data_IF_225594438544
#
_entry.id   IF_225594438544
#
_cell.length_a   1.000
_cell.length_b   1.000
_cell.length_c   1.000
_cell.angle_alpha   90.00
_cell.angle_beta   90.00
_cell.angle_gamma   90.00
#
_symmetry.space_group_name_H-M   'P 1'
#
loop_
_entity.id
_entity.type
_entity.pdbx_description
1 polymer ?
#
# COMPACT_ATOMS: atom_id res chain seq x y z
N UNK A 1 9.48 13.65 -49.61
CA UNK A 1 7.79 12.46 -49.89
C UNK A 1 8.39 11.37 -48.82
N UNK A 2 8.32 11.74 -47.42
CA UNK A 2 6.31 11.42 -46.54
C UNK A 2 5.59 10.29 -46.82
N UNK A 3 5.12 9.04 -46.20
CA UNK A 3 4.96 9.57 -44.77
C UNK A 3 4.95 8.56 -44.04
N UNK A 4 5.05 7.59 -42.92
CA UNK A 4 4.67 7.63 -41.52
C UNK A 4 3.79 6.27 -41.41
N UNK A 5 3.59 5.59 -40.04
CA UNK A 5 3.53 6.08 -39.05
C UNK A 5 3.88 4.81 -38.13
N UNK A 6 4.63 4.27 -36.90
CA UNK A 6 4.53 3.37 -36.30
C UNK A 6 4.38 4.04 -35.09
N UNK A 7 3.02 3.49 -34.65
CA UNK A 7 2.05 3.94 -33.21
C UNK A 7 3.19 3.52 -32.00
N UNK A 8 4.07 3.97 -31.56
CA UNK A 8 4.51 3.31 -30.21
C UNK A 8 3.84 4.20 -29.04
N UNK A 9 2.81 3.62 -28.64
CA UNK A 9 1.97 3.97 -27.46
C UNK A 9 2.57 3.45 -26.29
N UNK A 10 3.24 4.26 -25.69
CA UNK A 10 3.51 4.80 -24.17
C UNK A 10 4.64 3.68 -23.71
N UNK A 11 5.75 3.81 -23.48
CA UNK A 11 6.36 3.22 -22.78
C UNK A 11 5.87 4.20 -21.41
N UNK A 12 5.19 3.30 -20.82
CA UNK A 12 5.68 3.60 -19.11
C UNK A 12 6.42 3.17 -18.36
N UNK A 13 7.48 3.95 -18.61
CA UNK A 13 8.61 4.02 -18.03
C UNK A 13 8.65 3.95 -16.44
N UNK A 14 8.60 2.68 -16.20
CA UNK A 14 8.60 2.47 -14.36
C UNK A 14 9.83 2.81 -13.75
N UNK A 15 9.97 4.23 -13.82
CA UNK A 15 10.51 4.70 -13.13
C UNK A 15 11.08 4.30 -11.43
N UNK A 16 12.24 3.13 -11.38
CA UNK A 16 12.62 2.97 -9.94
C UNK A 16 12.28 3.58 -8.99
N UNK A 17 10.89 4.22 -8.78
CA UNK A 17 10.92 4.84 -6.96
C UNK A 17 10.76 4.56 -6.17
N UNK A 18 11.42 4.78 -5.50
CA UNK A 18 11.93 4.20 -3.76
C UNK A 18 10.61 3.84 -3.10
N UNK A 19 10.48 2.44 -2.38
CA UNK A 19 9.35 2.39 -2.41
C UNK A 19 8.95 3.02 -1.23
N UNK A 20 7.59 3.55 -0.58
CA UNK A 20 6.73 4.01 0.61
C UNK A 20 7.46 3.82 1.60
N UNK A 21 8.52 4.14 2.24
CA UNK A 21 8.47 3.96 3.81
C UNK A 21 7.47 4.11 5.23
N UNK A 22 6.45 5.03 4.78
CA UNK A 22 5.39 5.37 5.52
C UNK A 22 3.90 4.88 4.94
N UNK A 23 3.12 4.51 5.73
CA UNK A 23 1.53 4.49 5.11
C UNK A 23 1.43 5.02 4.02
N UNK A 24 0.62 4.35 3.15
CA UNK A 24 0.21 4.88 1.95
C UNK A 24 -0.88 5.61 2.32
N UNK A 25 -1.43 6.53 1.37
CA UNK A 25 -2.58 7.50 1.66
C UNK A 25 -3.04 7.44 0.11
N UNK A 26 -4.60 7.97 -0.23
CA UNK A 26 -4.89 7.88 -1.22
C UNK A 26 -6.47 9.36 -0.88
N UNK A 27 -6.24 10.16 -2.23
CA UNK A 27 -6.53 11.51 -2.39
C UNK A 27 -7.87 11.40 -2.72
N UNK A 28 -9.11 11.70 -1.42
CA UNK A 28 -10.32 11.26 -1.81
C UNK A 28 -11.48 11.91 -2.74
N UNK A 29 -10.76 13.52 -2.48
CA UNK A 29 -10.99 15.05 -3.94
C UNK A 29 -10.02 15.29 -4.27
N UNK A 30 -10.40 15.66 -5.99
CA UNK A 30 -8.96 16.55 -6.61
C UNK A 30 -8.60 17.78 -5.46
N UNK A 31 -7.37 18.21 -5.64
CA UNK A 31 -6.71 19.65 -4.96
C UNK A 31 -5.71 19.89 -5.86
N UNK A 32 -5.66 21.45 -6.29
CA UNK A 32 -4.88 22.10 -6.65
C UNK A 32 -4.44 23.08 -6.12
N UNK A 33 -2.83 23.45 -5.92
CA UNK A 33 -1.87 23.97 -5.11
C UNK A 33 -1.83 25.31 -5.59
N UNK A 34 -2.53 26.27 -3.99
CA UNK A 34 -2.37 27.46 -4.04
C UNK A 34 -1.14 28.35 -3.61
N UNK A 35 0.26 27.89 -3.16
CA UNK A 35 1.24 28.08 -2.64
C UNK A 35 2.18 26.62 -3.58
N UNK A 36 3.27 27.62 -3.50
CA UNK A 36 4.59 27.09 -4.14
C UNK A 36 5.07 25.64 -3.20
N UNK A 37 4.78 25.49 -1.91
CA UNK A 37 5.22 24.52 -1.06
C UNK A 37 3.86 22.92 -1.04
N UNK A 38 2.91 23.53 -1.67
CA UNK A 38 1.77 22.80 -1.82
C UNK A 38 1.99 21.86 -2.78
N UNK A 39 1.29 20.63 -2.52
CA UNK A 39 1.65 19.48 -4.01
C UNK A 39 -0.51 19.52 -4.37
N UNK A 40 -0.55 19.32 -5.49
CA UNK A 40 -1.54 18.88 -6.29
C UNK A 40 -1.57 17.35 -6.23
N UNK A 41 -2.74 17.40 -6.03
CA UNK A 41 -3.42 15.81 -6.00
C UNK A 41 -4.53 15.42 -6.69
N UNK A 42 -4.67 14.41 -7.14
CA UNK A 42 -5.81 14.13 -8.03
C UNK A 42 -6.93 12.69 -7.27
N UNK A 43 -8.29 12.65 -7.74
CA UNK A 43 -8.95 11.79 -7.00
C UNK A 43 -8.21 10.24 -7.21
N UNK A 44 -8.20 9.39 -6.33
CA UNK A 44 -7.57 8.39 -6.30
C UNK A 44 -6.08 7.89 -6.40
N UNK A 45 -5.26 9.03 -6.64
CA UNK A 45 -4.00 9.58 -6.09
C UNK A 45 -3.07 9.40 -5.54
N UNK A 46 -2.42 8.40 -5.11
CA UNK A 46 -1.53 7.42 -3.93
C UNK A 46 -0.75 8.34 -3.49
N UNK A 47 -0.18 8.74 -2.63
CA UNK A 47 1.09 9.22 -1.54
C UNK A 47 1.84 8.71 -0.71
N UNK A 48 2.96 8.85 -0.34
CA UNK A 48 3.40 8.80 1.17
C UNK A 48 3.23 9.72 2.20
N UNK A 49 2.78 10.00 3.55
CA UNK A 49 2.39 10.71 4.45
C UNK A 49 4.00 10.74 4.75
N UNK A 50 4.97 11.71 4.69
CA UNK A 50 6.45 12.13 5.85
C UNK A 50 6.31 12.53 6.77
N UNK A 51 5.59 13.39 6.90
CA UNK A 51 5.05 14.54 8.18
C UNK A 51 3.50 14.39 8.37
N UNK A 52 3.23 14.10 9.60
CA UNK A 52 1.73 14.47 10.13
C UNK A 52 1.85 15.82 10.90
N UNK A 53 1.08 16.91 10.45
CA UNK A 53 0.94 17.98 11.66
C UNK A 53 0.29 18.25 12.24
N UNK A 54 0.22 19.01 12.89
CA UNK A 54 -1.00 19.36 13.82
C UNK A 54 -2.17 20.26 13.23
N UNK A 55 -1.60 20.77 12.60
CA UNK A 55 -2.87 21.74 11.48
C UNK A 55 -3.33 20.77 10.57
N UNK A 56 -4.20 21.17 9.55
CA UNK A 56 -4.74 20.57 8.09
C UNK A 56 -3.88 20.53 7.06
N UNK A 57 -2.10 20.81 7.32
CA UNK A 57 -1.93 20.31 6.38
C UNK A 57 -0.26 19.44 6.32
N UNK A 58 -0.53 18.51 5.40
CA UNK A 58 0.43 17.41 5.94
C UNK A 58 1.42 17.40 4.38
N UNK A 59 3.01 17.16 5.36
CA UNK A 59 3.74 16.59 4.54
C UNK A 59 3.57 15.57 3.40
N UNK A 60 3.44 15.70 1.94
CA UNK A 60 3.24 14.09 1.14
C UNK A 60 4.27 13.90 0.49
N UNK A 61 4.79 12.91 -0.15
CA UNK A 61 5.39 12.90 -1.80
C UNK A 61 4.65 11.90 -2.25
N UNK A 62 4.36 12.03 -3.86
CA UNK A 62 3.87 11.76 -4.99
C UNK A 62 4.10 10.19 -5.24
N UNK A 63 3.66 9.34 -5.37
CA UNK A 63 4.27 8.02 -5.41
C UNK A 63 4.69 7.84 -7.18
N UNK A 64 3.93 9.16 -7.57
CA UNK A 64 3.43 8.46 -9.25
C UNK A 64 4.97 10.05 -9.71
N UNK A 65 4.96 10.99 -9.03
CA UNK A 65 6.20 11.70 -9.59
C UNK A 65 7.74 12.40 -8.51
N UNK A 66 7.10 11.21 -7.33
CA UNK A 66 8.29 11.69 -6.42
C UNK A 66 8.36 12.84 -5.81
N UNK A 67 7.45 13.75 -6.53
CA UNK A 67 7.25 15.34 -5.35
C UNK A 67 6.73 15.31 -4.30
N UNK A 68 7.17 16.45 -3.09
CA UNK A 68 7.30 16.36 -2.05
C UNK A 68 6.19 17.82 -1.94
N UNK A 69 5.03 17.99 -1.58
CA UNK A 69 4.34 19.11 -0.85
C UNK A 69 3.56 18.95 0.06
N UNK A 70 2.97 20.38 0.52
CA UNK A 70 1.49 20.22 1.94
C UNK A 70 0.08 19.52 0.81
N UNK A 71 -0.56 18.50 1.58
CA UNK A 71 -1.72 18.68 0.82
C UNK A 71 -2.61 18.40 1.99
N UNK A 72 -3.93 18.92 2.32
CA UNK A 72 -5.04 18.82 2.94
C UNK A 72 -5.12 17.35 3.57
N UNK A 73 -4.98 17.81 5.05
CA UNK A 73 -5.09 16.38 6.12
C UNK A 73 -7.39 15.71 5.55
N UNK A 74 -7.74 16.32 5.15
CA UNK A 74 -9.07 16.56 4.91
C UNK A 74 -9.62 15.95 3.38
N UNK A 75 -8.79 16.08 2.33
CA UNK A 75 -9.00 15.93 1.59
C UNK A 75 -8.25 14.58 0.96
N UNK A 76 -7.72 13.65 1.97
CA UNK A 76 -6.64 12.50 2.27
C UNK A 76 -7.13 11.12 2.74
N UNK A 77 -7.16 10.30 2.41
CA UNK A 77 -7.85 9.22 3.52
C UNK A 77 -6.29 7.93 3.18
N UNK A 78 -6.21 6.98 5.09
CA UNK A 78 -5.91 6.02 4.98
C UNK A 78 -5.92 4.90 3.52
N UNK A 79 -5.10 4.17 2.73
CA UNK A 79 -5.13 3.40 1.86
C UNK A 79 -4.99 2.03 2.98
N UNK A 80 -6.21 1.36 3.18
CA UNK A 80 -6.69 0.18 4.34
C UNK A 80 -5.15 -1.13 3.29
N UNK A 81 -5.22 -0.94 1.79
CA UNK A 81 -4.49 -2.13 1.05
C UNK A 81 -2.85 -2.09 1.73
N UNK A 82 -2.21 -0.65 2.01
CA UNK A 82 -1.18 -0.19 2.48
C UNK A 82 -1.07 -0.39 3.49
N UNK A 83 -2.48 -0.85 4.31
CA UNK A 83 -1.51 -1.02 6.05
C UNK A 83 -1.39 -2.59 6.79
N UNK A 84 -1.57 -3.37 5.19
CA UNK A 84 -0.14 -4.71 5.26
C UNK A 84 1.27 -3.62 5.74
N UNK A 85 1.31 -2.94 6.87
CA UNK A 85 2.64 -2.68 7.56
C UNK A 85 3.49 -3.89 7.44
N UNK A 86 4.88 -4.11 6.53
CA UNK A 86 5.54 -5.50 7.07
C UNK A 86 5.20 -5.56 8.77
N UNK A 87 5.05 -4.54 9.69
CA UNK A 87 5.20 -5.49 11.34
C UNK A 87 3.39 -6.25 11.19
N UNK A 88 2.40 -6.08 10.96
CA UNK A 88 1.31 -6.61 11.16
C UNK A 88 1.40 -7.54 10.18
N UNK A 89 1.58 -7.72 9.02
CA UNK A 89 1.79 -8.84 8.19
C UNK A 89 3.05 -9.96 8.51
N UNK A 90 3.86 -9.41 9.40
CA UNK A 90 4.75 -10.45 10.09
C UNK A 90 4.03 -10.45 11.38
N UNK A 91 3.36 -10.41 12.27
CA UNK A 91 2.40 -11.03 13.30
C UNK A 91 1.53 -11.83 12.64
N UNK A 92 0.87 -11.72 11.90
CA UNK A 92 -0.13 -12.42 11.12
C UNK A 92 0.52 -13.50 10.57
N UNK A 93 1.92 -13.40 9.84
CA UNK A 93 2.66 -14.74 9.66
C UNK A 93 2.94 -15.67 10.67
N UNK A 94 3.25 -14.81 11.94
CA UNK A 94 3.97 -15.66 13.15
C UNK A 94 2.95 -16.07 13.74
N UNK A 95 1.73 -15.65 13.83
CA UNK A 95 0.34 -16.19 14.23
C UNK A 95 -0.17 -17.39 13.29
N UNK A 96 -0.31 -17.09 12.38
CA UNK A 96 -0.51 -17.97 11.03
C UNK A 96 0.56 -19.63 11.59
N UNK A 97 1.79 -19.69 11.48
CA UNK A 97 2.52 -20.49 11.35
C UNK A 97 2.99 -21.24 13.06
N UNK A 98 2.13 -20.59 13.84
CA UNK A 98 2.73 -20.76 14.97
C UNK A 98 1.15 -21.40 15.99
N UNK A 99 -0.17 -21.24 15.24
CA UNK A 99 -1.25 -21.19 15.97
C UNK A 99 -1.65 -22.60 14.93
N UNK A 100 -2.76 -23.46 15.51
CA UNK A 100 -3.34 -23.99 15.00
C UNK A 100 -4.71 -24.09 14.22
N UNK A 101 -4.91 -22.88 12.94
CA UNK A 101 -5.77 -22.28 12.41
C UNK A 101 -6.33 -23.29 11.56
N UNK A 102 -7.58 -23.57 12.03
CA UNK A 102 -8.41 -24.32 11.56
C UNK A 102 -8.64 -23.81 9.85
N UNK A 103 -7.83 -23.36 8.62
CA UNK A 103 -7.73 -22.56 7.81
C UNK A 103 -6.93 -23.22 6.57
N UNK A 104 -7.74 -24.04 5.35
CA UNK A 104 -7.16 -24.99 4.89
C UNK A 104 -6.17 -24.50 3.80
N UNK A 105 -5.97 -23.28 3.84
CA UNK A 105 -4.97 -22.40 2.89
C UNK A 105 -3.87 -22.62 3.61
N UNK A 106 -3.91 -22.04 5.07
CA UNK A 106 -2.93 -21.71 6.39
C UNK A 106 -1.92 -23.59 6.28
N UNK A 107 -2.58 -24.01 6.41
CA UNK A 107 -2.16 -25.53 6.50
C UNK A 107 -1.36 -26.04 5.79
N UNK A 108 -1.71 -25.43 4.17
CA UNK A 108 -1.13 -26.07 3.60
C UNK A 108 0.46 -25.57 3.46
N UNK A 109 0.52 -24.08 3.76
CA UNK A 109 2.10 -23.60 3.83
C UNK A 109 3.02 -23.89 4.84
N UNK A 110 2.08 -24.27 5.94
CA UNK A 110 3.03 -25.15 6.83
C UNK A 110 3.41 -26.51 6.86
N UNK A 111 3.11 -26.88 5.54
CA UNK A 111 4.14 -28.26 5.39
C UNK A 111 5.17 -27.57 4.03
N UNK A 112 5.59 -26.64 3.66
CA UNK A 112 6.33 -26.23 3.06
C UNK A 112 7.60 -25.50 3.96
N UNK A 113 8.91 -25.45 2.98
CA UNK A 113 9.77 -25.02 3.13
C UNK A 113 9.88 -23.61 4.25
N UNK A 114 10.95 -23.25 5.02
CA UNK A 114 11.12 -21.90 5.99
C UNK A 114 10.81 -20.62 4.77
N UNK A 115 11.10 -20.71 3.25
CA UNK A 115 11.88 -19.33 2.22
C UNK A 115 9.96 -19.65 1.71
N UNK A 116 9.73 -20.79 1.75
CA UNK A 116 8.38 -20.51 0.36
C UNK A 116 7.13 -19.99 1.52
N UNK A 117 7.12 -20.93 2.57
CA UNK A 117 6.55 -20.53 3.87
C UNK A 117 6.04 -18.73 4.03
N UNK A 118 7.39 -18.17 4.02
CA UNK A 118 7.13 -16.59 3.57
C UNK A 118 6.43 -15.70 2.59
N UNK A 119 6.98 -16.36 1.41
CA UNK A 119 6.70 -16.02 0.14
C UNK A 119 5.08 -16.16 -0.11
N UNK A 120 4.91 -17.57 0.20
CA UNK A 120 3.16 -18.06 -0.23
C UNK A 120 2.40 -17.32 0.81
N UNK A 121 2.81 -17.13 2.18
CA UNK A 121 1.95 -16.58 3.21
C UNK A 121 1.30 -14.72 3.04
N UNK A 122 2.68 -14.39 2.12
CA UNK A 122 2.48 -13.02 1.14
C UNK A 122 1.60 -12.59 0.36
N UNK A 123 2.49 -13.33 -0.71
CA UNK A 123 1.15 -13.57 -1.80
C UNK A 123 0.01 -13.78 -1.61
N UNK A 124 -0.59 -14.98 -0.46
CA UNK A 124 -1.87 -14.88 -0.01
C UNK A 124 -2.67 -13.82 0.14
N UNK A 125 -2.18 -13.35 1.86
CA UNK A 125 -2.61 -12.36 1.92
C UNK A 125 -2.51 -10.74 1.74
N UNK A 126 -2.12 -10.94 0.49
CA UNK A 126 -2.28 -9.99 -0.52
C UNK A 126 -3.65 -10.07 -1.51
N UNK A 127 -3.75 -11.28 -2.18
CA UNK A 127 -4.60 -11.89 -2.97
C UNK A 127 -5.82 -11.88 -2.12
N UNK A 128 -6.28 -11.97 -1.10
CA UNK A 128 -7.38 -12.48 -1.03
C UNK A 128 -7.30 -11.84 0.81
N UNK A 129 -8.31 -10.97 0.54
CA UNK A 129 -8.71 -10.00 1.73
C UNK A 129 -9.00 -10.34 2.65
N UNK A 130 -10.40 -11.65 2.31
CA UNK A 130 -11.67 -12.09 3.56
C UNK A 130 -10.42 -13.16 3.74
N UNK A 131 -9.54 -13.67 3.65
CA UNK A 131 -8.33 -14.76 4.49
C UNK A 131 -7.62 -13.37 5.47
N UNK A 132 -7.06 -12.43 5.27
CA UNK A 132 -6.38 -11.43 6.13
C UNK A 132 -7.59 -10.79 7.46
N UNK A 133 -8.92 -10.47 6.66
CA UNK A 133 -10.14 -10.20 7.78
C UNK A 133 -9.64 -11.35 8.51
N UNK A 134 -10.03 -12.81 8.42
CA UNK A 134 -10.60 -13.86 9.31
C UNK A 134 -8.83 -14.15 10.28
N UNK A 135 -8.05 -13.72 9.90
CA UNK A 135 -6.70 -14.08 10.54
C UNK A 135 -6.84 -12.19 11.48
N UNK A 136 -6.88 -11.46 11.24
CA UNK A 136 -7.44 -10.42 12.06
C UNK A 136 -8.21 -10.35 12.78
N UNK A 137 -9.65 -10.84 12.76
CA UNK A 137 -10.38 -11.37 13.85
C UNK A 137 -10.23 -12.64 14.74
N UNK A 138 -8.82 -13.57 14.42
CA UNK A 138 -8.73 -14.25 15.04
C UNK A 138 -7.69 -14.16 16.29
N UNK A 139 -6.76 -13.21 15.91
CA UNK A 139 -5.74 -12.54 16.57
C UNK A 139 -6.21 -11.65 17.75
N UNK A 140 -7.25 -10.69 17.09
CA UNK A 140 -7.91 -9.81 18.21
C UNK A 140 -8.68 -10.80 19.09
N UNK A 141 -9.13 -11.54 18.45
CA UNK A 141 -10.40 -12.65 19.59
C UNK A 141 -9.87 -13.31 20.28
N UNK A 142 -8.47 -13.44 20.77
CA UNK A 142 -7.74 -13.85 21.82
C UNK A 142 -7.96 -13.69 23.08
N UNK A 143 -8.72 -12.73 23.55
CA UNK A 143 -9.02 -12.06 24.95
C UNK A 143 -9.43 -13.14 25.75
#
# INVERSE_FOLDING_TARGET
MSNGTCILGKDQSTQCMDPPKGPVYVAIEDWEHVENNQLSIKEGEKFEIKEERTNEWWLARSLNTDDEGLVPCYSIKKDEESELSTLESLELFHYAMTENLDIPKIKEIKTRSNVERASLFWSLIKNDSVLLDQLRKKEHGKI
#
